data_IF_376027432300
#
_entry.id   IF_376027432300
#
_cell.length_a   1.000
_cell.length_b   1.000
_cell.length_c   1.000
_cell.angle_alpha   90.00
_cell.angle_beta   90.00
_cell.angle_gamma   90.00
#
_symmetry.space_group_name_H-M   'P 1'
#
loop_
_entity.id
_entity.type
_entity.pdbx_description
1 polymer ?
#
# COMPACT_ATOMS: atom_id res chain seq x y z
N UNK A 1 10.54 -10.67 -4.84
CA UNK A 1 10.27 -8.92 -3.87
C UNK A 1 9.00 -8.91 -3.03
N UNK A 2 9.08 -8.41 -1.79
CA UNK A 2 8.12 -8.44 -0.95
C UNK A 2 7.75 -6.46 -1.57
N UNK A 3 6.22 -6.65 -1.47
CA UNK A 3 5.68 -4.84 -1.65
C UNK A 3 5.87 -4.28 0.19
N UNK A 4 6.40 -3.19 -0.17
CA UNK A 4 6.35 -2.37 1.11
C UNK A 4 5.00 -1.52 1.16
N UNK A 5 4.01 -1.94 2.17
CA UNK A 5 3.12 -0.35 2.36
C UNK A 5 3.69 0.75 2.56
N UNK A 6 3.92 2.29 2.82
CA UNK A 6 3.63 3.17 3.65
C UNK A 6 2.68 3.95 3.23
N UNK A 7 1.70 4.22 4.17
CA UNK A 7 0.69 5.49 4.26
C UNK A 7 0.83 6.36 5.20
N UNK A 8 0.92 7.50 4.85
CA UNK A 8 0.91 8.72 5.61
C UNK A 8 1.28 10.13 4.76
N UNK A 9 2.03 11.40 5.15
CA UNK A 9 1.86 12.35 4.35
C UNK A 9 3.62 12.07 3.47
N UNK A 10 3.47 12.21 2.19
CA UNK A 10 4.20 12.14 1.33
C UNK A 10 5.62 12.83 1.74
N UNK A 11 5.35 14.29 2.29
CA UNK A 11 6.67 14.89 3.00
C UNK A 11 6.99 14.14 3.98
N UNK A 12 6.64 13.54 5.14
CA UNK A 12 6.83 12.47 5.91
C UNK A 12 7.92 11.31 5.28
N UNK A 13 7.43 10.96 4.42
CA UNK A 13 7.61 9.61 3.19
C UNK A 13 9.28 9.75 2.79
N UNK A 14 9.05 11.22 1.83
CA UNK A 14 10.72 11.47 1.27
C UNK A 14 11.81 12.87 2.31
N UNK A 15 11.34 12.81 3.20
CA UNK A 15 12.29 13.50 4.51
C UNK A 15 12.71 12.44 5.69
N UNK A 16 12.12 11.36 4.88
CA UNK A 16 12.63 9.93 6.02
C UNK A 16 12.27 9.98 7.43
N UNK A 17 11.38 10.71 7.62
CA UNK A 17 10.84 10.23 8.88
C UNK A 17 9.99 9.89 9.11
N UNK A 18 10.57 8.37 9.30
CA UNK A 18 9.57 6.92 9.80
C UNK A 18 10.43 6.08 9.39
N UNK A 19 10.10 5.33 10.08
CA UNK A 19 10.54 3.44 10.72
C UNK A 19 9.72 2.29 9.62
N UNK A 20 10.58 1.49 9.00
CA UNK A 20 10.14 0.57 8.59
C UNK A 20 9.29 -0.53 9.90
N UNK A 21 8.90 -1.78 9.51
CA UNK A 21 8.18 -2.38 10.47
C UNK A 21 9.15 -2.94 11.33
N UNK A 22 10.60 -3.67 10.76
CA UNK A 22 11.59 -3.78 11.92
C UNK A 22 12.12 -2.84 12.27
N UNK A 23 12.21 -1.74 12.06
CA UNK A 23 12.69 -0.51 13.51
C UNK A 23 11.81 -0.12 14.23
N UNK A 24 10.46 0.01 13.75
CA UNK A 24 9.15 -0.22 14.85
C UNK A 24 9.40 -1.56 15.85
N UNK A 25 9.41 -2.82 15.10
CA UNK A 25 9.68 -3.85 16.26
C UNK A 25 10.77 -3.55 17.16
N UNK A 26 11.88 -3.38 16.35
CA UNK A 26 13.19 -3.07 17.15
C UNK A 26 13.03 -2.29 18.32
N UNK A 27 12.75 -0.88 18.31
CA UNK A 27 12.23 0.14 19.38
C UNK A 27 11.33 -0.39 19.87
N UNK A 28 10.25 -1.27 19.97
CA UNK A 28 9.47 -1.58 20.71
C UNK A 28 9.77 -2.43 21.85
N UNK A 29 10.81 -3.25 21.05
CA UNK A 29 11.47 -4.53 22.41
C UNK A 29 13.03 -3.99 22.61
N UNK A 30 13.29 -2.40 22.31
CA UNK A 30 14.32 -1.66 23.06
C UNK A 30 15.83 -2.58 22.16
N UNK A 31 15.93 -2.82 21.18
CA UNK A 31 16.45 -3.31 19.83
C UNK A 31 16.82 -2.19 19.55
N UNK A 32 18.37 -2.25 19.36
CA UNK A 32 19.16 -1.38 17.77
C UNK A 32 18.94 -1.73 16.64
N UNK A 33 18.50 -1.30 15.78
CA UNK A 33 18.31 -1.68 14.56
C UNK A 33 18.59 -0.36 13.86
N UNK A 34 19.74 -0.46 12.29
CA UNK A 34 20.26 -0.05 11.51
C UNK A 34 20.11 -0.53 10.13
N UNK A 35 19.41 -0.01 9.66
CA UNK A 35 19.10 -0.05 7.73
C UNK A 35 20.22 0.28 6.82
N UNK A 36 20.60 -0.78 6.70
CA UNK A 36 21.94 -0.16 5.62
C UNK A 36 21.47 -0.40 4.15
N UNK A 37 21.46 0.61 3.52
CA UNK A 37 21.01 1.46 2.28
C UNK A 37 22.32 1.34 1.46
N UNK A 38 22.34 0.94 0.30
CA UNK A 38 23.55 1.10 -0.77
C UNK A 38 23.63 2.50 -0.75
N UNK A 39 25.19 3.07 -1.13
CA UNK A 39 25.11 4.44 -1.21
C UNK A 39 24.54 4.74 -2.37
N UNK A 40 23.71 6.51 -2.82
CA UNK A 40 22.48 6.55 -3.46
C UNK A 40 23.72 6.95 -4.63
N UNK A 41 23.36 6.78 -5.84
CA UNK A 41 24.70 7.46 -6.79
C UNK A 41 24.04 8.98 -7.33
N UNK A 42 22.60 9.64 -6.72
CA UNK A 42 22.01 10.81 -6.62
C UNK A 42 22.71 11.51 -5.54
N UNK A 43 23.41 12.57 -6.23
CA UNK A 43 24.27 13.75 -6.25
C UNK A 43 23.42 15.21 -5.50
N UNK A 44 22.36 14.70 -5.77
CA UNK A 44 21.32 16.18 -5.76
C UNK A 44 21.33 16.26 -3.96
N UNK A 45 21.04 17.55 -3.81
CA UNK A 45 21.28 18.26 -2.29
C UNK A 45 20.12 17.73 -1.89
N UNK A 46 20.05 17.50 -0.45
CA UNK A 46 19.12 16.75 0.31
C UNK A 46 18.05 18.28 0.64
N UNK A 47 16.54 18.04 0.32
CA UNK A 47 15.64 19.32 0.40
C UNK A 47 15.43 19.24 1.68
N UNK A 48 15.05 20.34 2.10
CA UNK A 48 14.73 20.83 3.36
C UNK A 48 12.92 20.28 3.19
N UNK A 49 12.50 19.84 4.83
CA UNK A 49 11.28 19.61 5.14
C UNK A 49 9.94 20.65 4.21
N UNK A 50 10.90 21.50 4.60
CA UNK A 50 9.39 22.27 4.16
C UNK A 50 9.47 22.97 2.54
N UNK A 51 10.93 22.77 1.40
CA UNK A 51 10.68 22.39 0.29
C UNK A 51 10.20 21.27 -0.30
N UNK A 52 9.80 20.10 0.21
CA UNK A 52 9.71 18.80 -0.03
C UNK A 52 7.92 19.10 0.28
N UNK A 53 7.53 19.52 1.23
CA UNK A 53 6.12 19.89 1.83
C UNK A 53 5.48 21.10 0.59
N UNK A 54 6.10 21.95 0.24
CA UNK A 54 5.81 22.81 -1.40
C UNK A 54 5.38 21.87 -2.30
N UNK A 55 6.60 21.14 -2.71
CA UNK A 55 6.91 20.72 -3.55
C UNK A 55 5.20 19.33 -3.79
N UNK A 56 5.12 19.19 -2.75
CA UNK A 56 4.21 17.94 -2.21
C UNK A 56 2.85 18.34 -2.75
N UNK A 57 2.59 19.68 -2.06
CA UNK A 57 1.06 20.22 -2.31
C UNK A 57 1.12 20.92 -3.56
N UNK A 58 2.10 21.16 -4.09
CA UNK A 58 2.07 22.09 -5.47
C UNK A 58 1.44 20.74 -6.35
N UNK A 59 2.00 19.32 -6.48
CA UNK A 59 1.60 18.28 -6.63
C UNK A 59 0.32 17.64 -6.45
N UNK A 60 -0.01 17.86 -5.17
CA UNK A 60 -1.54 17.49 -4.92
C UNK A 60 -2.48 18.81 -5.89
N UNK A 61 -1.95 19.59 -5.71
CA UNK A 61 -3.39 20.62 -6.25
C UNK A 61 -3.53 20.18 -7.77
N UNK A 62 -2.31 20.01 -8.77
CA UNK A 62 -2.49 19.86 -9.93
C UNK A 62 -3.16 18.15 -10.24
N UNK A 63 -2.63 17.12 -9.33
CA UNK A 63 -3.57 16.28 -9.35
C UNK A 63 -4.47 16.36 -8.76
N UNK A 64 -5.20 17.52 -7.99
CA UNK A 64 -6.80 17.34 -7.73
C UNK A 64 -7.48 17.98 -8.63
N UNK A 65 -6.84 18.95 -9.43
CA UNK A 65 -7.16 19.33 -10.89
C UNK A 65 -7.49 18.51 -12.09
N UNK A 66 -6.28 17.71 -12.37
CA UNK A 66 -6.41 16.37 -13.51
C UNK A 66 -7.75 15.27 -13.07
N UNK A 67 -7.83 14.94 -12.08
CA UNK A 67 -8.66 14.19 -11.58
C UNK A 67 -10.07 14.73 -11.55
N UNK A 68 -10.34 16.19 -11.01
CA UNK A 68 -11.70 17.21 -11.42
C UNK A 68 -12.32 16.95 -9.69
N UNK A 69 -11.16 16.06 -9.04
CA UNK A 69 -11.64 16.03 -7.19
C UNK A 69 -11.13 16.98 -6.19
N UNK A 70 -11.44 17.29 -5.32
CA UNK A 70 -11.12 17.45 -4.37
C UNK A 70 -9.86 16.56 -3.50
N UNK A 71 -8.78 16.70 -3.17
CA UNK A 71 -8.16 15.60 -2.49
C UNK A 71 -7.63 16.73 -0.89
N UNK A 72 -7.59 15.86 -0.40
CA UNK A 72 -7.79 16.30 1.28
C UNK A 72 -7.20 15.95 2.61
N UNK A 73 -6.36 15.26 2.31
CA UNK A 73 -4.54 14.99 2.95
C UNK A 73 -3.76 15.97 3.42
N UNK A 74 -3.22 15.64 4.71
CA UNK A 74 -2.73 16.63 5.08
C UNK A 74 -1.46 16.41 4.93
N UNK A 75 0.22 17.15 4.85
CA UNK A 75 1.39 17.37 4.27
C UNK A 75 2.44 17.15 5.92
N UNK A 76 1.46 17.37 6.89
CA UNK A 76 1.98 17.88 8.40
C UNK A 76 3.31 16.49 8.58
N UNK A 77 4.85 16.71 8.50
CA UNK A 77 5.59 15.49 9.05
C UNK A 77 5.78 14.93 10.32
N UNK A 78 4.38 15.16 11.15
CA UNK A 78 4.54 14.99 12.49
C UNK A 78 3.21 13.50 12.62
N UNK A 79 2.48 14.06 11.71
CA UNK A 79 1.36 13.34 11.56
C UNK A 79 1.62 11.59 11.54
N UNK A 80 0.49 11.32 12.00
CA UNK A 80 0.88 9.68 12.00
C UNK A 80 1.03 8.91 10.64
N UNK A 81 1.69 7.94 10.69
CA UNK A 81 2.11 6.91 9.22
C UNK A 81 1.61 5.33 9.49
N UNK A 82 1.75 4.63 8.97
CA UNK A 82 1.83 3.37 8.69
C UNK A 82 2.89 2.32 8.00
N UNK A 83 3.71 1.80 8.18
CA UNK A 83 4.48 1.00 7.26
C UNK A 83 4.02 -0.88 7.22
N UNK A 84 4.03 -1.30 6.34
CA UNK A 84 3.93 -2.94 6.44
C UNK A 84 4.48 -3.43 5.10
N UNK A 85 4.64 -4.53 5.49
CA UNK A 85 5.09 -5.51 4.39
C UNK A 85 4.30 -6.59 3.83
N UNK A 86 2.76 -6.39 3.52
CA UNK A 86 2.21 -7.39 3.20
C UNK A 86 2.80 -8.55 2.51
N UNK A 87 1.84 -9.88 3.41
CA UNK A 87 2.65 -10.87 3.23
C UNK A 87 1.41 -11.48 2.19
N UNK A 88 1.47 -12.67 1.73
CA UNK A 88 0.61 -13.42 0.82
C UNK A 88 -0.68 -13.43 1.45
N UNK A 89 -1.46 -13.23 2.79
CA UNK A 89 -3.02 -13.05 3.57
C UNK A 89 -2.97 -12.03 3.10
N UNK A 90 -2.42 -10.48 2.78
CA UNK A 90 -2.88 -9.07 2.43
C UNK A 90 -3.41 -9.42 1.01
N UNK A 91 -2.28 -10.12 0.09
CA UNK A 91 -2.82 -10.82 -1.19
C UNK A 91 -4.50 -10.93 -1.51
N UNK A 92 -4.30 -12.02 -0.24
CA UNK A 92 -5.73 -13.21 -0.43
C UNK A 92 -6.55 -12.23 0.09
N UNK A 93 -6.51 -11.61 1.02
CA UNK A 93 -7.39 -10.15 1.48
C UNK A 93 -7.97 -9.03 0.37
N UNK A 94 -7.28 -9.02 -0.30
CA UNK A 94 -7.76 -7.68 -1.57
C UNK A 94 -8.56 -9.14 -2.54
N UNK A 95 -8.32 -10.30 -3.13
CA UNK A 95 -8.88 -11.23 -4.01
C UNK A 95 -10.17 -11.73 -3.35
N UNK A 96 -10.05 -11.42 -2.30
CA UNK A 96 -11.39 -12.09 -1.44
C UNK A 96 -12.36 -10.37 -2.11
N UNK A 97 -11.88 -9.46 -1.16
CA UNK A 97 -12.81 -8.49 -1.76
C UNK A 97 -12.85 -8.42 -2.98
N UNK A 98 -12.18 -8.18 -3.89
CA UNK A 98 -12.55 -8.48 -5.50
C UNK A 98 -13.71 -9.07 -6.10
N UNK A 99 -13.94 -10.64 -5.24
CA UNK A 99 -14.76 -11.64 -5.33
C UNK A 99 -15.73 -11.05 -4.83
N UNK A 100 -16.32 -10.47 -3.35
CA UNK A 100 -17.14 -10.20 -3.10
C UNK A 100 -17.87 -8.71 -3.60
N UNK A 101 -16.99 -8.23 -4.13
CA UNK A 101 -17.72 -7.13 -5.05
C UNK A 101 -18.24 -7.21 -6.10
N UNK A 102 -17.85 -8.12 -6.63
CA UNK A 102 -18.71 -9.32 -8.17
C UNK A 102 -19.67 -9.57 -7.32
N UNK A 103 -20.05 -9.87 -6.11
CA UNK A 103 -21.20 -10.64 -5.97
C UNK A 103 -21.76 -10.21 -4.68
N UNK A 104 -22.29 -9.10 -4.63
CA UNK A 104 -22.84 -7.86 -3.37
C UNK A 104 -24.43 -8.64 -2.72
N UNK A 105 -24.74 -10.00 -3.08
CA UNK A 105 -25.30 -10.46 -2.60
C UNK A 105 -24.84 -10.81 -1.59
N UNK A 106 -23.53 -11.65 -1.67
CA UNK A 106 -22.24 -12.63 -0.22
C UNK A 106 -22.16 -11.38 0.14
N UNK A 107 -22.12 -12.12 1.81
CA UNK A 107 -21.77 -12.01 3.30
C UNK A 107 -20.20 -11.53 2.84
N UNK A 108 -19.10 -10.66 2.87
CA UNK A 108 -18.19 -10.41 2.96
C UNK A 108 -17.87 -11.25 4.38
N UNK A 109 -16.48 -12.04 4.39
CA UNK A 109 -16.53 -12.88 5.80
C UNK A 109 -15.50 -11.65 6.48
N UNK A 110 -15.74 -12.15 7.63
CA UNK A 110 -14.65 -10.97 8.82
C UNK A 110 -13.36 -11.17 8.83
N UNK A 111 -13.04 -12.15 8.68
CA UNK A 111 -11.66 -13.23 8.31
C UNK A 111 -11.67 -13.96 7.37
N UNK A 112 -10.65 -13.74 6.60
CA UNK A 112 -9.92 -14.60 5.31
C UNK A 112 -9.31 -15.66 5.41
N UNK A 113 -10.07 -16.72 4.95
CA UNK A 113 -9.58 -18.13 4.89
C UNK A 113 -8.41 -18.50 4.53
N UNK A 114 -7.91 -19.12 5.36
CA UNK A 114 -6.83 -19.95 4.75
C UNK A 114 -6.53 -20.30 3.21
N UNK A 115 -7.61 -20.72 2.99
CA UNK A 115 -7.74 -21.87 1.58
C UNK A 115 -9.02 -21.13 0.95
N UNK A 116 -8.87 -19.77 -0.05
CA UNK A 116 -10.29 -18.77 -0.84
C UNK A 116 -10.59 -19.77 -1.66
N UNK A 117 -10.47 -21.23 -1.86
CA UNK A 117 -11.25 -22.22 -3.01
C UNK A 117 -12.55 -22.37 -1.56
N UNK A 118 -12.71 -22.35 -0.70
CA UNK A 118 -13.65 -22.51 0.65
C UNK A 118 -14.53 -21.42 0.10
N UNK A 119 -14.35 -20.39 -0.25
CA UNK A 119 -15.19 -19.14 -0.57
C UNK A 119 -15.60 -19.28 -1.57
N UNK A 120 -17.41 -19.23 -1.20
CA UNK A 120 -18.18 -19.27 -2.87
C UNK A 120 -17.80 -17.92 -3.71
N UNK A 121 -18.07 -17.14 -2.62
CA UNK A 121 -17.76 -15.70 -4.13
C UNK A 121 -16.51 -15.69 -4.60
N UNK A 122 -15.43 -16.47 -3.96
CA UNK A 122 -14.05 -16.45 -4.90
C UNK A 122 -14.28 -17.72 -6.12
N UNK A 123 -14.43 -18.84 -6.16
CA UNK A 123 -15.01 -19.71 -6.41
C UNK A 123 -15.70 -19.32 -7.63
N UNK A 124 -17.11 -18.57 -7.77
CA UNK A 124 -17.45 -18.05 -8.95
C UNK A 124 -16.30 -17.23 -9.51
N UNK A 125 -16.04 -16.30 -8.70
CA UNK A 125 -15.66 -15.08 -9.94
C UNK A 125 -14.55 -15.92 -10.22
N UNK A 126 -13.61 -16.65 -10.20
CA UNK A 126 -12.51 -17.47 -10.58
C UNK A 126 -13.11 -18.99 -11.44
N UNK A 127 -14.66 -19.01 -11.86
CA UNK A 127 -15.01 -20.10 -12.59
C UNK A 127 -14.43 -19.84 -13.91
N UNK A 128 -13.98 -21.12 -14.53
CA UNK A 128 -14.18 -20.70 -16.18
C UNK A 128 -15.22 -20.25 -16.70
N UNK A 129 -14.69 -19.20 -17.81
CA UNK A 129 -15.65 -18.63 -18.72
C UNK A 129 -16.29 -16.82 -17.65
N UNK A 130 -16.19 -16.73 -16.37
CA UNK A 130 -16.72 -15.88 -16.04
C UNK A 130 -15.73 -14.26 -16.13
N UNK A 131 -16.45 -13.65 -16.45
CA UNK A 131 -16.04 -12.69 -16.66
C UNK A 131 -15.86 -11.47 -15.71
N UNK A 132 -14.58 -11.16 -15.22
CA UNK A 132 -14.72 -10.24 -13.93
C UNK A 132 -13.97 -8.71 -14.02
N UNK A 133 -14.30 -7.77 -13.76
CA UNK A 133 -13.74 -6.31 -13.84
C UNK A 133 -12.02 -6.30 -12.87
N UNK A 134 -11.56 -7.49 -12.05
CA UNK A 134 -11.04 -7.82 -11.73
C UNK A 134 -9.44 -8.79 -12.06
N UNK A 135 -9.70 -8.65 -13.26
CA UNK A 135 -8.70 -9.84 -14.09
C UNK A 135 -7.24 -9.81 -13.14
N UNK A 136 -6.80 -8.50 -13.22
CA UNK A 136 -5.43 -8.25 -12.91
C UNK A 136 -4.93 -8.31 -10.78
N UNK A 137 -6.27 -9.01 -10.62
CA UNK A 137 -6.00 -9.61 -8.94
C UNK A 137 -6.20 -10.67 -9.06
N UNK A 138 -7.49 -11.40 -9.60
CA UNK A 138 -8.20 -13.04 -9.48
C UNK A 138 -7.31 -13.65 -10.70
N UNK A 139 -6.70 -13.38 -11.51
CA UNK A 139 -5.74 -14.56 -12.65
C UNK A 139 -4.40 -13.33 -12.71
N UNK A 140 -3.58 -13.25 -11.92
CA UNK A 140 -2.56 -12.25 -11.99
C UNK A 140 -1.34 -13.15 -12.92
N UNK A 141 -1.43 -12.72 -14.15
CA UNK A 141 -0.55 -13.23 -14.88
C UNK A 141 0.60 -12.47 -15.39
N UNK A 142 1.42 -12.19 -14.34
CA UNK A 142 2.75 -12.13 -13.74
C UNK A 142 3.52 -11.91 -12.95
N UNK A 143 4.59 -12.80 -12.68
CA UNK A 143 5.57 -12.29 -11.88
C UNK A 143 6.68 -12.16 -12.92
N UNK A 144 6.71 -10.52 -12.19
CA UNK A 144 8.14 -10.15 -12.32
C UNK A 144 9.16 -10.91 -11.70
N UNK A 145 10.72 -11.02 -11.42
CA UNK A 145 11.53 -11.63 -11.20
C UNK A 145 11.69 -10.76 -9.52
#
# INVERSE_FOLDING_TARGET
MGLDIYVGPLTRYHTGNWETVVQQYARMNGLKCQIVRPPSTDSSPRLSADQIREAVVAWQSVLAEALKQPLSWTEDNSSEYFTEKPAWDCYSAVALLAAHDEHPEMKLPDVVPEDLSKDEAYRRSTAEGFKTRYSQILFPELWLP
#
